data_IF_763158180901
#
_entry.id   IF_763158180901
#
_cell.length_a   1.000
_cell.length_b   1.000
_cell.length_c   1.000
_cell.angle_alpha   90.00
_cell.angle_beta   90.00
_cell.angle_gamma   90.00
#
_symmetry.space_group_name_H-M   'P 1'
#
loop_
_entity.id
_entity.type
_entity.pdbx_description
1 polymer ?
#
# COMPACT_ATOMS: atom_id res chain seq x y z
N UNK A 1 22.15 14.32 4.48
CA UNK A 1 21.18 13.11 5.25
C UNK A 1 21.41 11.66 4.90
N UNK A 2 20.25 10.82 4.98
CA UNK A 2 20.91 9.59 5.20
C UNK A 2 20.49 9.19 3.62
N UNK A 3 20.20 9.72 3.28
CA UNK A 3 19.48 9.41 1.50
C UNK A 3 20.59 9.91 0.53
N UNK A 4 22.04 10.88 0.96
CA UNK A 4 22.80 11.29 0.06
C UNK A 4 23.60 10.50 -0.25
N UNK A 5 23.83 9.32 0.16
CA UNK A 5 25.02 8.41 -0.25
C UNK A 5 24.48 7.37 -1.07
N UNK A 6 23.05 7.64 -1.86
CA UNK A 6 22.38 6.94 -2.53
C UNK A 6 22.12 7.42 -3.72
N UNK A 7 22.36 7.32 -5.07
CA UNK A 7 21.61 7.64 -6.12
C UNK A 7 20.53 7.22 -6.35
N UNK A 8 20.76 5.93 -5.85
CA UNK A 8 18.47 5.39 -6.00
C UNK A 8 19.05 4.34 -4.71
N UNK A 9 17.80 4.47 -3.96
CA UNK A 9 17.05 3.59 -3.02
C UNK A 9 16.87 2.50 -3.63
N UNK A 10 17.97 1.08 -2.88
CA UNK A 10 18.07 -0.04 -2.80
C UNK A 10 16.68 -0.55 -2.87
N UNK A 11 15.82 -1.91 -3.84
CA UNK A 11 15.10 -2.79 -3.53
C UNK A 11 15.16 -3.38 -2.24
N UNK A 12 14.06 -3.42 -1.44
CA UNK A 12 14.41 -4.46 -0.11
C UNK A 12 15.30 -3.70 1.25
N UNK A 13 15.47 -2.62 0.81
CA UNK A 13 16.67 -1.61 1.67
C UNK A 13 15.30 -1.06 2.91
N UNK A 14 15.98 -1.23 4.61
CA UNK A 14 15.06 -0.60 5.05
C UNK A 14 14.83 0.84 4.71
N UNK A 15 15.27 1.55 3.89
CA UNK A 15 15.13 3.37 3.53
C UNK A 15 14.10 3.15 2.96
N UNK A 16 13.99 2.33 2.69
CA UNK A 16 12.70 2.05 1.23
C UNK A 16 11.24 1.62 2.27
N UNK A 17 11.36 1.84 3.16
CA UNK A 17 9.93 1.61 4.33
C UNK A 17 9.73 2.92 4.64
N UNK A 18 8.53 3.03 4.29
CA UNK A 18 7.62 4.47 4.74
C UNK A 18 6.86 3.97 5.86
N UNK A 19 6.36 5.01 6.82
CA UNK A 19 4.98 4.91 7.33
C UNK A 19 4.39 4.13 6.91
N UNK A 20 3.85 2.81 7.62
CA UNK A 20 2.52 2.57 7.16
C UNK A 20 1.62 3.04 7.49
N UNK A 21 0.59 3.47 6.36
CA UNK A 21 -0.67 4.45 6.76
C UNK A 21 -1.72 3.79 6.56
N UNK A 22 -2.01 2.55 6.48
CA UNK A 22 -3.13 1.34 6.56
C UNK A 22 -4.31 1.71 7.71
N UNK A 23 -3.43 1.14 8.71
CA UNK A 23 -4.47 1.32 9.84
C UNK A 23 -4.76 2.62 10.83
N UNK A 24 -4.06 3.90 9.77
CA UNK A 24 -4.56 5.22 10.65
C UNK A 24 -6.03 5.36 9.44
N UNK A 25 -5.52 4.53 8.11
CA UNK A 25 -6.83 5.13 7.12
C UNK A 25 -7.65 4.20 7.76
N UNK A 26 -7.95 2.66 8.44
CA UNK A 26 -9.01 2.48 8.66
C UNK A 26 -9.37 2.60 9.60
N UNK A 27 -8.86 3.51 10.76
CA UNK A 27 -9.50 4.46 11.97
C UNK A 27 -10.30 5.39 11.21
N UNK A 28 -9.28 6.47 10.28
CA UNK A 28 -10.52 7.43 9.71
C UNK A 28 -11.54 6.97 8.64
N UNK A 29 -11.65 5.91 8.14
CA UNK A 29 -12.70 5.11 7.38
C UNK A 29 -13.95 4.82 8.64
N UNK A 30 -13.37 4.09 9.84
CA UNK A 30 -14.76 3.57 10.51
C UNK A 30 -14.99 4.62 11.22
N UNK A 31 -14.53 5.75 11.86
CA UNK A 31 -14.66 7.07 12.40
C UNK A 31 -15.48 7.44 11.37
N UNK A 32 -16.10 7.89 9.87
CA UNK A 32 -16.53 8.64 9.18
C UNK A 32 -17.67 8.18 8.99
N UNK A 33 -17.56 6.91 8.33
CA UNK A 33 -18.40 6.08 7.86
C UNK A 33 -18.66 4.27 8.11
N UNK A 34 -18.13 4.41 9.43
CA UNK A 34 -18.33 3.21 10.04
C UNK A 34 -19.97 3.04 10.26
N UNK A 35 -20.74 1.37 10.13
CA UNK A 35 -21.64 1.57 10.91
C UNK A 35 -21.25 0.32 11.77
N UNK A 36 -20.40 -0.17 12.05
CA UNK A 36 -20.09 -1.62 12.76
C UNK A 36 -18.87 -0.91 13.30
N UNK A 37 -18.39 -2.36 14.57
CA UNK A 37 -17.09 -1.55 15.73
C UNK A 37 -16.29 -2.01 14.89
N UNK A 38 -15.26 -1.27 14.93
CA UNK A 38 -13.79 -1.83 14.32
C UNK A 38 -13.77 -3.14 14.89
N UNK A 39 -13.31 -3.30 16.10
CA UNK A 39 -13.10 -4.60 16.98
C UNK A 39 -14.07 -5.80 16.18
N UNK A 40 -15.63 -6.03 15.78
CA UNK A 40 -16.17 -7.57 15.18
C UNK A 40 -14.99 -7.34 13.77
N UNK A 41 -14.97 -6.29 12.99
CA UNK A 41 -14.20 -6.49 11.85
C UNK A 41 -12.82 -6.83 12.06
N UNK A 42 -11.71 -6.38 12.56
CA UNK A 42 -10.77 -7.00 13.42
C UNK A 42 -11.13 -8.80 13.69
N UNK A 43 -12.35 -9.14 14.15
CA UNK A 43 -11.85 -10.85 15.05
C UNK A 43 -12.37 -11.33 13.93
N UNK A 44 -12.56 -10.93 12.76
CA UNK A 44 -12.69 -11.90 11.08
C UNK A 44 -11.08 -11.61 10.77
N UNK A 45 -10.55 -11.48 10.58
CA UNK A 45 -9.08 -11.07 10.78
C UNK A 45 -8.58 -12.37 11.40
N UNK A 46 -8.78 -12.13 13.00
CA UNK A 46 -8.09 -12.49 13.86
C UNK A 46 -9.02 -14.11 14.18
N UNK A 47 -9.81 -14.39 13.46
CA UNK A 47 -10.18 -15.83 13.36
C UNK A 47 -9.51 -16.45 12.11
N UNK A 48 -9.34 -15.36 10.90
CA UNK A 48 -8.49 -16.11 9.52
C UNK A 48 -7.04 -16.65 9.98
N UNK A 49 -6.21 -15.46 10.89
CA UNK A 49 -5.16 -15.72 10.95
C UNK A 49 -4.77 -17.11 11.97
N UNK A 50 -5.80 -17.63 12.77
CA UNK A 50 -5.62 -18.66 13.89
C UNK A 50 -6.14 -19.52 13.56
N UNK A 51 -7.34 -19.93 12.30
CA UNK A 51 -7.97 -21.22 11.46
C UNK A 51 -7.20 -21.35 10.60
N UNK A 52 -6.71 -19.97 9.81
CA UNK A 52 -5.97 -20.61 8.61
C UNK A 52 -6.79 -20.12 7.18
N UNK A 53 -5.57 -20.45 6.09
CA UNK A 53 -6.40 -20.17 4.78
C UNK A 53 -5.91 -20.70 3.71
N UNK A 54 -6.63 -20.85 2.90
CA UNK A 54 -5.94 -22.35 1.63
C UNK A 54 -5.43 -21.16 0.69
N UNK A 55 -3.76 -21.41 0.55
CA UNK A 55 -3.16 -20.86 -1.24
C UNK A 55 -3.96 -21.06 -1.94
N UNK A 56 -4.13 -20.25 -2.70
CA UNK A 56 -4.77 -19.37 -3.84
C UNK A 56 -4.19 -20.54 -5.10
N UNK A 57 -4.50 -20.22 -6.49
CA UNK A 57 -3.56 -20.30 -7.26
C UNK A 57 -2.66 -19.03 -7.84
N UNK A 58 -3.36 -17.76 -7.49
CA UNK A 58 -3.16 -16.76 -8.30
C UNK A 58 -1.43 -16.46 -6.63
N UNK A 59 -2.10 -16.52 -5.22
CA UNK A 59 -0.82 -16.50 -4.10
C UNK A 59 0.27 -17.33 -4.34
N UNK A 60 -0.01 -18.43 -4.97
CA UNK A 60 1.41 -19.37 -5.04
C UNK A 60 1.87 -19.18 -6.13
N UNK A 61 1.69 -18.78 -7.81
CA UNK A 61 2.08 -17.94 -8.31
C UNK A 61 2.52 -16.91 -8.09
N UNK A 62 2.62 -16.06 -7.35
CA UNK A 62 3.30 -15.13 -6.39
C UNK A 62 4.63 -15.06 -6.12
N UNK A 63 4.05 -15.91 -4.82
CA UNK A 63 4.96 -16.67 -4.33
C UNK A 63 5.99 -17.53 -4.93
N UNK A 64 5.80 -18.14 -6.04
CA UNK A 64 6.80 -18.68 -6.83
C UNK A 64 7.73 -17.69 -7.74
N UNK A 65 6.88 -16.78 -7.87
CA UNK A 65 7.94 -15.89 -8.97
C UNK A 65 8.53 -14.86 -7.78
N UNK A 66 8.60 -14.73 -6.82
CA UNK A 66 9.39 -13.91 -5.58
C UNK A 66 9.96 -14.69 -4.27
N UNK A 67 10.08 -16.06 -5.22
CA UNK A 67 10.84 -16.74 -3.85
C UNK A 67 12.29 -16.80 -3.59
N UNK A 68 12.73 -16.33 -4.43
CA UNK A 68 14.26 -15.70 -4.26
C UNK A 68 14.51 -14.33 -3.35
N UNK A 69 13.94 -13.73 -3.23
CA UNK A 69 13.28 -12.14 -2.50
C UNK A 69 12.33 -12.54 -1.16
N UNK A 70 11.34 -13.64 -1.22
CA UNK A 70 10.61 -13.71 0.13
C UNK A 70 10.98 -14.97 0.76
N UNK A 71 11.60 -16.23 0.61
CA UNK A 71 11.71 -17.17 1.26
C UNK A 71 12.76 -16.77 2.47
N UNK A 72 13.97 -15.96 2.15
CA UNK A 72 14.82 -15.83 3.13
C UNK A 72 14.73 -14.62 4.35
N UNK A 73 13.07 -13.92 4.35
CA UNK A 73 12.28 -13.18 5.03
C UNK A 73 12.28 -13.95 6.44
N UNK A 74 12.70 -13.07 7.46
CA UNK A 74 11.58 -13.69 8.31
C UNK A 74 10.19 -13.51 9.21
N UNK A 75 9.90 -13.15 7.90
CA UNK A 75 7.89 -13.23 8.09
C UNK A 75 7.66 -14.67 6.86
N UNK A 76 8.98 -14.87 6.15
CA UNK A 76 8.57 -15.55 4.80
C UNK A 76 7.99 -17.34 5.30
N UNK A 77 8.41 -17.50 6.59
CA UNK A 77 8.28 -18.53 7.34
C UNK A 77 6.63 -19.44 7.25
N UNK A 78 5.57 -18.28 7.08
CA UNK A 78 4.34 -18.44 6.71
C UNK A 78 3.83 -19.26 5.41
N UNK A 79 4.29 -18.59 4.44
CA UNK A 79 4.07 -19.11 3.17
C UNK A 79 5.52 -20.08 2.45
N UNK A 80 6.49 -20.09 3.24
CA UNK A 80 7.65 -20.97 2.25
C UNK A 80 8.38 -22.43 3.48
N UNK A 81 8.62 -23.25 2.82
CA UNK A 81 9.47 -23.88 3.59
C UNK A 81 10.05 -24.52 2.69
N UNK A 82 11.52 -24.86 3.25
CA UNK A 82 12.87 -25.12 2.77
C UNK A 82 13.05 -24.36 1.28
N UNK A 83 12.82 -22.89 1.70
CA UNK A 83 13.10 -22.21 0.19
C UNK A 83 11.67 -22.31 -1.00
N UNK A 84 10.86 -23.28 -0.99
CA UNK A 84 9.43 -23.46 -1.84
C UNK A 84 8.65 -23.04 -1.20
N UNK A 85 7.73 -22.35 -1.90
CA UNK A 85 6.36 -21.96 -1.61
C UNK A 85 5.21 -22.91 -1.32
N UNK A 86 4.28 -23.22 -0.04
CA UNK A 86 3.35 -23.98 -0.13
C UNK A 86 2.72 -24.42 -1.40
N UNK A 87 2.29 -25.59 -1.05
CA UNK A 87 1.32 -25.87 -2.52
C UNK A 87 -0.14 -24.88 -2.30
N UNK A 88 -0.79 -25.17 -3.62
CA UNK A 88 -2.24 -24.86 -3.77
C UNK A 88 -2.89 -25.61 -2.77
N UNK A 89 -3.92 -24.94 -2.30
CA UNK A 89 -4.67 -25.42 -1.13
C UNK A 89 -4.31 -25.91 0.06
N UNK A 90 -2.87 -25.88 0.21
CA UNK A 90 -2.23 -26.00 1.80
C UNK A 90 -2.88 -24.75 2.56
N UNK A 91 -3.26 -25.13 3.89
CA UNK A 91 -4.03 -24.55 5.01
C UNK A 91 -2.92 -24.00 5.73
N UNK A 92 -2.78 -22.45 5.51
CA UNK A 92 -1.61 -21.85 5.74
C UNK A 92 -2.35 -20.73 7.37
N UNK A 93 -1.55 -20.57 8.27
CA UNK A 93 -1.65 -19.88 9.48
C UNK A 93 -0.85 -18.34 9.62
N UNK A 94 -0.93 -17.54 10.53
CA UNK A 94 -0.51 -16.26 10.47
C UNK A 94 -0.76 -15.92 12.12
N UNK A 95 -0.43 -16.62 13.09
CA UNK A 95 -0.45 -16.53 14.34
C UNK A 95 0.17 -15.53 15.21
N UNK A 96 1.27 -14.80 14.50
CA UNK A 96 1.78 -13.53 14.78
C UNK A 96 1.21 -12.70 14.68
N UNK A 97 0.37 -12.18 13.34
CA UNK A 97 -0.28 -11.42 12.74
C UNK A 97 -1.69 -11.57 13.51
N UNK A 98 -2.07 -12.57 13.73
CA UNK A 98 -3.70 -12.56 14.43
C UNK A 98 -3.34 -12.04 15.68
N UNK A 99 -2.18 -12.21 16.52
CA UNK A 99 -1.71 -11.25 17.88
C UNK A 99 -1.68 -9.65 17.59
N UNK A 100 -1.00 -9.14 16.43
CA UNK A 100 -1.01 -8.02 16.48
C UNK A 100 -2.43 -7.23 16.07
N UNK A 101 -3.14 -8.13 15.50
CA UNK A 101 -4.57 -7.74 15.48
C UNK A 101 -5.34 -7.98 17.32
N UNK A 102 -5.00 -8.70 17.53
CA UNK A 102 -5.35 -8.51 18.62
C UNK A 102 -5.11 -7.60 20.20
N UNK A 103 -3.54 -6.95 19.86
CA UNK A 103 -3.72 -6.07 20.18
C UNK A 103 -4.11 -4.70 19.66
N UNK A 104 -4.41 -4.30 18.55
CA UNK A 104 -5.56 -3.15 17.69
C UNK A 104 -6.59 -3.30 18.06
N UNK A 105 -7.45 -4.68 18.90
CA UNK A 105 -8.60 -5.13 19.16
C UNK A 105 -8.80 -4.67 20.66
N UNK A 106 -7.82 -5.07 21.09
CA UNK A 106 -7.44 -4.35 22.77
C UNK A 106 -7.65 -2.96 23.32
N UNK A 107 -6.66 -2.64 22.28
CA UNK A 107 -6.02 -1.18 22.56
C UNK A 107 -6.09 -0.01 21.68
N UNK A 108 -7.05 -0.46 20.80
CA UNK A 108 -7.39 0.55 19.59
C UNK A 108 -6.35 1.15 18.68
N UNK A 109 -6.57 1.24 17.45
CA UNK A 109 -6.01 1.28 16.44
C UNK A 109 -4.98 2.38 16.25
N UNK A 110 -4.84 2.89 17.57
CA UNK A 110 -3.59 4.13 17.60
C UNK A 110 -2.13 3.44 17.92
N UNK A 111 -2.29 2.02 19.00
CA UNK A 111 -1.42 1.31 19.62
C UNK A 111 -0.94 0.71 18.28
N UNK A 112 -1.16 0.75 17.04
CA UNK A 112 -0.23 0.50 15.72
C UNK A 112 0.97 1.52 16.20
N UNK A 113 1.08 3.05 15.84
CA UNK A 113 1.44 3.50 16.28
C UNK A 113 2.23 4.27 17.50
N UNK A 114 1.58 3.85 18.41
CA UNK A 114 2.28 4.63 19.76
C UNK A 114 2.97 3.37 20.73
N UNK A 115 2.10 2.34 20.30
CA UNK A 115 2.81 0.66 21.27
C UNK A 115 3.65 0.27 21.12
N UNK A 116 3.56 -1.18 21.39
CA UNK A 116 5.12 -1.96 20.94
C UNK A 116 4.76 -2.28 19.78
N UNK A 117 3.54 -2.21 18.92
CA UNK A 117 3.95 -2.70 17.34
C UNK A 117 4.93 -1.19 16.96
N UNK A 118 4.89 -0.59 17.42
CA UNK A 118 5.35 0.82 16.50
C UNK A 118 7.40 0.53 17.00
N UNK A 119 7.35 0.13 18.79
CA UNK A 119 8.97 -0.29 18.77
C UNK A 119 9.22 -1.27 17.81
N UNK A 120 8.78 -2.37 17.49
CA UNK A 120 8.86 -3.66 17.27
C UNK A 120 9.52 -3.16 15.43
N UNK A 121 8.42 -2.09 14.57
CA UNK A 121 8.71 -1.90 13.24
C UNK A 121 9.55 -1.31 13.07
N UNK A 122 10.09 -0.32 14.57
CA UNK A 122 11.36 1.05 14.63
C UNK A 122 12.60 0.32 14.95
N UNK A 123 12.68 -1.03 15.55
CA UNK A 123 13.49 -2.08 15.32
C UNK A 123 13.66 -2.77 14.24
N UNK A 124 12.90 -3.12 13.14
CA UNK A 124 12.95 -4.00 12.24
C UNK A 124 13.82 -3.29 11.36
N UNK A 125 13.69 -1.83 11.43
CA UNK A 125 14.08 -1.05 10.13
C UNK A 125 15.61 -0.09 10.78
N UNK A 126 15.88 -1.00 11.70
CA UNK A 126 17.67 -0.59 12.18
C UNK A 126 16.92 0.90 12.94
N UNK A 127 16.07 1.66 13.37
CA UNK A 127 16.00 2.89 13.80
C UNK A 127 15.70 3.57 12.74
N UNK A 128 15.66 3.49 11.60
CA UNK A 128 15.91 4.08 10.60
C UNK A 128 14.35 4.89 10.14
N UNK A 129 13.42 4.55 10.60
CA UNK A 129 11.93 4.64 10.79
C UNK A 129 11.74 4.60 12.87
N UNK A 130 11.35 5.99 13.00
CA UNK A 130 11.48 6.28 14.30
C UNK A 130 10.00 6.07 15.03
N UNK A 131 10.25 6.08 16.57
CA UNK A 131 9.10 6.02 17.05
C UNK A 131 8.26 7.61 16.50
N UNK A 132 8.70 8.66 16.85
CA UNK A 132 8.25 9.93 16.39
C UNK A 132 7.73 10.07 14.97
N UNK A 133 8.41 9.56 14.22
CA UNK A 133 8.30 9.55 12.72
C UNK A 133 6.32 8.75 13.14
N UNK A 134 6.55 7.63 13.60
CA UNK A 134 5.29 6.59 13.90
C UNK A 134 3.98 7.38 14.50
N UNK A 135 4.79 8.13 15.63
CA UNK A 135 3.13 8.77 16.46
C UNK A 135 3.29 10.05 16.08
N UNK A 136 3.59 10.61 15.12
CA UNK A 136 3.38 11.81 14.38
C UNK A 136 2.69 11.49 13.59
N UNK A 137 2.28 10.32 12.30
CA UNK A 137 2.09 9.62 11.60
C UNK A 137 -0.09 10.09 11.79
N UNK A 138 -0.75 10.71 10.92
CA UNK A 138 -1.74 10.83 10.68
C UNK A 138 -2.23 10.64 8.76
N UNK A 139 -3.03 9.92 8.82
CA UNK A 139 -4.07 9.55 7.92
C UNK A 139 -4.74 11.36 7.07
N UNK A 140 -4.76 11.29 6.81
CA UNK A 140 -5.24 12.64 5.69
C UNK A 140 -6.53 12.66 4.92
N UNK A 141 -7.80 13.28 5.09
CA UNK A 141 -9.04 13.36 3.67
C UNK A 141 -8.10 14.48 2.53
N UNK A 142 -8.15 13.80 1.65
CA UNK A 142 -8.15 14.55 0.12
C UNK A 142 -9.30 14.75 -0.80
N UNK A 143 -9.27 16.20 -1.17
CA UNK A 143 -10.19 15.67 -2.32
C UNK A 143 -9.89 14.82 -3.23
N UNK A 144 -10.68 14.23 -4.24
CA UNK A 144 -10.42 13.37 -5.28
C UNK A 144 -10.29 14.30 -6.63
N UNK A 145 -8.91 13.90 -7.06
CA UNK A 145 -9.13 14.25 -8.87
C UNK A 145 -10.63 13.45 -9.57
N UNK A 146 -10.95 14.77 -10.49
CA UNK A 146 -12.30 14.45 -11.31
C UNK A 146 -12.14 15.01 -12.40
N UNK A 147 -12.70 13.87 -13.47
CA UNK A 147 -12.22 14.38 -14.95
C UNK A 147 -13.50 13.77 -15.71
N UNK A 148 -14.12 14.62 -16.38
CA UNK A 148 -15.63 14.26 -16.98
C UNK A 148 -14.96 13.70 -18.51
N UNK A 149 -15.12 12.15 -19.12
CA UNK A 149 -14.26 11.46 -20.53
C UNK A 149 -15.46 10.60 -20.39
N UNK A 150 -15.44 10.85 -22.12
CA UNK A 150 -17.04 10.11 -22.99
C UNK A 150 -18.36 10.15 -22.15
N UNK A 151 -18.28 11.44 -21.18
CA UNK A 151 -19.37 11.99 -20.83
C UNK A 151 -19.89 10.86 -19.36
N UNK A 152 -18.48 10.20 -19.31
CA UNK A 152 -18.71 9.36 -18.06
C UNK A 152 -17.87 10.38 -16.32
N UNK A 153 -18.48 10.34 -15.35
CA UNK A 153 -17.24 11.21 -14.03
C UNK A 153 -16.31 10.01 -14.15
N UNK A 154 -14.96 10.25 -14.21
CA UNK A 154 -13.91 9.38 -13.60
C UNK A 154 -13.09 10.12 -12.82
N UNK A 155 -13.04 9.31 -11.29
CA UNK A 155 -11.97 10.33 -9.62
C UNK A 155 -10.89 8.98 -9.43
N UNK A 156 -9.74 10.22 -8.80
CA UNK A 156 -9.15 9.45 -8.52
C UNK A 156 -8.39 9.69 -7.45
N UNK A 157 -7.36 9.13 -6.62
CA UNK A 157 -7.00 9.62 -5.55
C UNK A 157 -5.84 10.83 -6.47
N UNK A 158 -5.94 12.03 -5.73
CA UNK A 158 -4.90 13.12 -5.96
C UNK A 158 -2.86 12.62 -6.13
N UNK A 159 -2.51 13.43 -6.14
CA UNK A 159 -0.61 13.03 -6.60
C UNK A 159 -0.54 13.35 -4.93
N UNK A 160 0.14 11.85 -4.19
CA UNK A 160 1.39 11.63 -4.72
C UNK A 160 0.81 9.92 -5.38
N UNK A 161 0.12 9.48 -5.84
CA UNK A 161 -0.74 8.40 -6.55
C UNK A 161 -0.39 8.66 -8.03
N UNK A 162 -0.64 7.96 -9.16
CA UNK A 162 -0.17 7.61 -10.44
C UNK A 162 -1.95 7.63 -11.31
N UNK A 163 -2.84 8.12 -10.30
CA UNK A 163 -3.94 7.69 -10.52
C UNK A 163 -4.63 8.95 -12.00
N UNK A 164 -3.77 10.00 -12.15
CA UNK A 164 -4.02 11.13 -12.60
C UNK A 164 -2.93 10.75 -13.89
N UNK A 165 -2.33 10.08 -14.29
CA UNK A 165 -2.06 9.23 -15.65
C UNK A 165 -3.19 8.86 -16.13
N UNK A 166 -4.21 7.62 -15.41
CA UNK A 166 -5.09 7.37 -16.22
C UNK A 166 -6.32 8.31 -16.44
N UNK A 167 -6.73 8.88 -15.69
CA UNK A 167 -7.46 10.30 -16.34
C UNK A 167 -7.33 11.26 -17.14
N UNK A 168 -5.86 11.59 -17.34
CA UNK A 168 -5.37 12.65 -18.16
C UNK A 168 -4.74 12.00 -19.53
N UNK A 169 -4.75 10.59 -19.65
CA UNK A 169 -4.65 9.81 -20.85
C UNK A 169 -5.92 9.11 -21.54
N UNK A 170 -6.94 8.88 -20.64
CA UNK A 170 -8.06 8.98 -21.39
C UNK A 170 -8.47 9.92 -21.68
N UNK A 171 -8.50 11.76 -21.64
CA UNK A 171 -8.66 12.54 -21.96
C UNK A 171 -8.21 13.55 -23.07
N UNK A 172 -6.94 12.73 -22.72
CA UNK A 172 -6.25 13.35 -23.97
C UNK A 172 -6.74 12.47 -25.40
N UNK A 173 -6.84 11.18 -25.30
CA UNK A 173 -7.33 10.13 -26.11
C UNK A 173 -8.48 10.67 -26.89
N UNK A 174 -9.84 11.19 -26.00
CA UNK A 174 -10.95 11.72 -26.10
C UNK A 174 -10.40 12.72 -27.06
N UNK A 175 -10.18 13.53 -26.46
CA UNK A 175 -9.13 15.15 -27.19
C UNK A 175 -9.11 14.77 -28.67
N UNK A 176 -8.37 13.98 -28.94
CA UNK A 176 -7.43 13.81 -30.12
C UNK A 176 -8.64 13.24 -31.41
N UNK A 177 -9.26 12.54 -30.39
CA UNK A 177 -10.13 11.35 -31.29
C UNK A 177 -9.78 10.95 -32.98
N UNK A 178 -8.74 10.35 -32.45
CA UNK A 178 -8.17 9.46 -34.01
C UNK A 178 -9.02 7.94 -34.16
N UNK A 179 -9.48 8.05 -34.11
CA UNK A 179 -10.19 6.62 -34.62
C UNK A 179 -9.37 5.50 -35.29
N UNK A 180 -8.71 5.96 -36.30
CA UNK A 180 -8.24 4.92 -37.31
C UNK A 180 -6.44 4.32 -36.67
N UNK A 181 -6.19 5.30 -36.08
CA UNK A 181 -5.08 4.44 -34.99
C UNK A 181 -5.17 4.71 -33.60
N UNK A 182 -6.54 4.16 -32.51
CA UNK A 182 -6.86 4.58 -31.75
C UNK A 182 -5.60 3.77 -30.70
N UNK A 183 -4.93 2.89 -31.21
CA UNK A 183 -3.72 2.35 -29.91
C UNK A 183 -2.49 3.69 -29.98
N UNK A 184 -1.96 3.78 -30.99
CA UNK A 184 -1.41 4.90 -31.16
C UNK A 184 -1.50 5.81 -30.72
N UNK A 185 -2.31 6.92 -30.69
CA UNK A 185 -3.06 7.69 -29.70
C UNK A 185 -3.26 7.67 -28.61
N UNK A 186 -3.57 6.20 -28.33
CA UNK A 186 -3.61 6.04 -26.65
C UNK A 186 -2.31 6.07 -25.98
N UNK A 187 -1.62 5.76 -26.33
CA UNK A 187 -0.19 4.91 -26.33
C UNK A 187 0.62 6.47 -26.00
N UNK A 188 0.47 7.30 -27.09
CA UNK A 188 0.99 8.50 -27.15
C UNK A 188 0.91 9.62 -26.30
N UNK A 189 -0.95 9.64 -25.58
CA UNK A 189 -1.51 10.38 -24.74
C UNK A 189 -1.29 10.09 -23.70
N UNK A 190 -0.67 8.70 -22.87
CA UNK A 190 -0.12 8.09 -21.94
C UNK A 190 1.54 8.81 -22.17
N UNK A 191 2.34 9.16 -23.03
CA UNK A 191 3.22 8.80 -23.11
C UNK A 191 3.74 10.87 -22.62
N UNK A 192 2.83 11.93 -23.46
CA UNK A 192 2.80 13.30 -22.88
C UNK A 192 2.21 13.61 -21.35
N UNK A 193 1.41 12.88 -21.04
CA UNK A 193 1.30 12.84 -19.25
C UNK A 193 2.76 12.27 -18.43
N UNK A 194 2.96 11.04 -18.83
CA UNK A 194 3.99 10.29 -18.15
C UNK A 194 5.25 11.02 -18.35
N UNK A 195 5.66 11.85 -19.35
CA UNK A 195 6.75 12.79 -19.23
C UNK A 195 7.43 13.27 -17.97
N UNK A 196 6.02 14.09 -17.61
CA UNK A 196 6.13 14.95 -15.91
C UNK A 196 6.10 14.25 -15.28
N UNK A 197 5.73 13.10 -14.70
CA UNK A 197 5.43 12.22 -13.64
C UNK A 197 6.35 12.21 -12.26
N UNK A 198 7.71 12.61 -12.50
CA UNK A 198 8.47 12.33 -11.83
C UNK A 198 8.62 14.06 -10.69
N UNK A 199 8.05 15.01 -11.34
CA UNK A 199 7.78 16.30 -10.92
C UNK A 199 6.17 16.28 -10.38
N UNK A 200 5.50 15.48 -10.68
CA UNK A 200 3.94 15.17 -10.09
C UNK A 200 4.03 14.18 -8.87
N UNK A 201 4.62 13.33 -8.92
CA UNK A 201 4.40 11.98 -7.95
C UNK A 201 5.56 12.19 -6.84
N UNK A 202 5.61 13.62 -6.03
CA UNK A 202 6.24 13.21 -4.97
C UNK A 202 5.72 13.54 -3.81
N UNK A 203 5.68 13.53 -2.50
CA UNK A 203 5.48 13.53 -1.24
C UNK A 203 5.03 15.08 -1.23
N UNK A 204 3.91 15.37 -0.74
CA UNK A 204 3.78 16.93 -0.75
C UNK A 204 3.49 16.96 0.63
N UNK A 205 4.72 16.95 1.52
CA UNK A 205 4.83 17.55 2.92
C UNK A 205 4.20 19.11 3.06
N UNK A 206 2.55 19.01 3.66
CA UNK A 206 1.66 19.92 4.01
C UNK A 206 1.87 21.51 3.87
N UNK A 207 2.84 21.97 2.98
CA UNK A 207 2.84 23.55 2.87
C UNK A 207 3.04 24.31 1.85
N UNK A 208 2.86 23.60 0.18
CA UNK A 208 2.66 23.61 -0.84
C UNK A 208 1.39 23.73 -1.44
N UNK A 209 0.39 23.99 -0.88
CA UNK A 209 -0.60 24.39 -1.62
C UNK A 209 -0.26 25.99 -2.13
N UNK A 210 -0.11 26.12 -3.50
CA UNK A 210 -0.10 26.95 -3.98
C UNK A 210 -0.70 26.87 -5.52
#
# INVERSE_FOLDING_TARGET
GLLSNYEHIPLNHPLSVTVPGAVAGWRELSNKFGNIPIEDILDIGINLCHEGFKISKELFNSLNNHSEELSGQSSGYSFYRDNQPYSIDTLIRRPQLGKTLELLKEHGLEYFYNGEIAKEISNSVNGLLTKDDLSSYKAIWREPLHQKIYGYDGWTSPPSTQGYLTLSTLKGFEIINNKDDYLHTLIESYRIFASDRDNITYDYQGNDQK
#
